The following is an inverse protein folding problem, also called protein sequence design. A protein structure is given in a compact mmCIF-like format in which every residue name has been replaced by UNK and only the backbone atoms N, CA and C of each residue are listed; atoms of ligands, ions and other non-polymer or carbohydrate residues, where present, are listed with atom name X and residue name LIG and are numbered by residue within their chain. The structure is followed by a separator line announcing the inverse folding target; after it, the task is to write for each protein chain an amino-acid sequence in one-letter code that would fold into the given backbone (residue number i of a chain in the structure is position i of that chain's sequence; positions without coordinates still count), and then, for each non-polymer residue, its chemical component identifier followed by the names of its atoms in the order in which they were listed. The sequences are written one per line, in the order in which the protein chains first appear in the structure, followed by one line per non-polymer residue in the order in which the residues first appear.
data_IF_666068967990
#
_entry.id   IF_666068967990
#
_cell.length_a   1.000
_cell.length_b   1.000
_cell.length_c   1.000
_cell.angle_alpha   90.00
_cell.angle_beta   90.00
_cell.angle_gamma   90.00
#
_symmetry.space_group_name_H-M   'P 1'
#
loop_
_entity.id
_entity.type
_entity.pdbx_description
1 polymer ?
#
# COMPACT_ATOMS: atom_id res chain seq x y z
N UNK A 1 11.28 88.09 18.15
CA UNK A 1 10.08 87.45 17.65
C UNK A 1 9.98 86.43 17.03
N UNK A 2 9.24 85.44 17.91
CA UNK A 2 9.45 84.09 17.80
C UNK A 2 8.10 83.36 16.77
N UNK A 3 8.01 83.40 15.90
CA UNK A 3 7.61 83.18 14.94
C UNK A 3 6.74 81.71 14.93
N UNK A 4 5.61 81.51 15.68
CA UNK A 4 5.44 80.27 15.96
C UNK A 4 4.42 79.16 15.03
N UNK A 5 5.04 78.75 13.97
CA UNK A 5 4.39 78.46 12.89
C UNK A 5 3.25 76.98 13.44
N UNK A 6 1.97 77.40 13.40
CA UNK A 6 0.27 76.59 13.28
C UNK A 6 0.31 75.78 12.84
N UNK A 7 1.11 74.37 12.68
CA UNK A 7 0.36 72.99 11.70
C UNK A 7 -0.72 73.19 11.87
N UNK A 8 -2.09 73.74 10.91
CA UNK A 8 -3.06 73.07 10.93
C UNK A 8 -3.41 71.82 11.14
N UNK A 9 -3.78 71.11 11.94
CA UNK A 9 -4.09 69.54 12.10
C UNK A 9 -5.16 69.32 11.00
N UNK A 10 -5.27 68.50 9.62
CA UNK A 10 -6.37 68.41 8.97
C UNK A 10 -7.06 67.42 9.37
N UNK A 11 -8.53 67.70 9.60
CA UNK A 11 -9.40 66.64 10.89
C UNK A 11 -9.67 66.03 9.57
N UNK A 12 -10.19 64.35 9.45
CA UNK A 12 -10.66 63.69 8.78
C UNK A 12 -12.06 64.01 8.61
N UNK A 13 -12.39 63.53 6.80
CA UNK A 13 -13.70 63.57 6.70
C UNK A 13 -14.29 62.45 6.85
N UNK A 14 -15.90 62.33 7.25
CA UNK A 14 -16.28 60.75 7.75
C UNK A 14 -16.20 60.22 6.36
N UNK A 15 -16.71 60.77 4.88
CA UNK A 15 -15.98 60.00 4.27
C UNK A 15 -14.78 58.78 3.85
N UNK A 16 -13.80 59.48 4.08
CA UNK A 16 -12.36 59.00 4.24
C UNK A 16 -12.45 58.16 5.08
N UNK A 17 -12.91 58.43 6.28
CA UNK A 17 -13.30 57.04 7.18
C UNK A 17 -13.85 55.63 6.90
N UNK A 18 -15.24 56.11 6.46
CA UNK A 18 -15.50 55.23 5.51
C UNK A 18 -14.93 54.66 4.34
N UNK A 19 -14.60 54.88 3.39
CA UNK A 19 -13.53 54.44 2.29
C UNK A 19 -12.17 53.56 3.33
N UNK A 20 -12.04 54.20 3.91
CA UNK A 20 -10.67 53.11 4.77
C UNK A 20 -10.77 52.07 5.44
N UNK A 21 -12.00 52.19 6.03
CA UNK A 21 -12.66 50.91 6.53
C UNK A 21 -13.30 49.90 5.58
N UNK A 22 -14.19 50.49 4.25
CA UNK A 22 -14.22 49.72 3.60
C UNK A 22 -13.17 48.53 2.86
N UNK A 23 -11.93 49.66 2.74
CA UNK A 23 -10.73 48.76 1.81
C UNK A 23 -9.72 48.34 3.05
N UNK A 24 -10.07 48.02 4.05
CA UNK A 24 -9.56 47.24 5.28
C UNK A 24 -10.25 46.18 5.57
N UNK A 25 -12.06 45.86 5.33
CA UNK A 25 -12.44 45.12 5.25
C UNK A 25 -12.05 44.01 4.02
N UNK A 26 -12.19 44.57 2.82
CA UNK A 26 -11.43 43.57 1.87
C UNK A 26 -10.38 43.36 2.08
N UNK A 27 -9.01 44.03 2.79
CA UNK A 27 -8.06 43.52 2.84
C UNK A 27 -7.89 42.16 3.48
N UNK A 28 -8.87 42.43 4.85
CA UNK A 28 -9.34 41.18 5.53
C UNK A 28 -9.78 39.91 5.23
N UNK A 29 -11.00 40.11 4.74
CA UNK A 29 -11.25 39.03 4.06
C UNK A 29 -10.31 38.27 2.92
N UNK A 30 -9.46 39.06 2.28
CA UNK A 30 -9.11 38.55 1.03
C UNK A 30 -7.81 37.71 1.78
N UNK A 31 -7.10 38.33 2.95
CA UNK A 31 -6.10 37.67 3.82
C UNK A 31 -6.97 36.35 4.33
N UNK A 32 -7.77 36.46 4.97
CA UNK A 32 -8.41 35.44 5.73
C UNK A 32 -8.76 34.23 4.71
N UNK A 33 -9.27 34.51 3.39
CA UNK A 33 -9.69 33.63 2.35
C UNK A 33 -8.39 32.79 1.96
N UNK A 34 -7.16 33.62 1.36
CA UNK A 34 -5.93 33.00 1.55
C UNK A 34 -5.25 31.95 2.76
N UNK A 35 -6.01 32.61 3.89
CA UNK A 35 -4.86 31.55 4.70
C UNK A 35 -5.93 30.03 4.36
N UNK A 36 -6.75 30.09 4.27
CA UNK A 36 -8.03 29.16 4.81
C UNK A 36 -7.75 28.16 3.76
N UNK A 37 -7.36 28.52 1.95
CA UNK A 37 -6.95 27.42 1.35
C UNK A 37 -5.57 27.20 1.30
N UNK A 38 -4.37 27.90 2.20
CA UNK A 38 -3.32 27.46 2.13
C UNK A 38 -3.72 26.01 3.26
N UNK A 39 -4.14 26.80 4.06
CA UNK A 39 -4.38 25.44 5.51
C UNK A 39 -4.99 24.35 5.09
N UNK A 40 -5.92 24.26 3.74
CA UNK A 40 -6.24 23.01 3.56
C UNK A 40 -5.58 22.44 2.44
N UNK A 41 -4.54 23.06 1.59
CA UNK A 41 -3.32 22.49 1.09
C UNK A 41 -2.35 21.74 2.31
N UNK A 42 -2.07 22.84 3.32
CA UNK A 42 -0.72 22.07 3.77
C UNK A 42 -1.49 20.77 4.59
N UNK A 43 -2.52 20.78 4.97
CA UNK A 43 -3.12 19.35 5.18
C UNK A 43 -3.47 18.24 4.38
N UNK A 44 -3.68 18.89 3.06
CA UNK A 44 -3.53 17.75 1.72
C UNK A 44 -2.46 17.38 1.66
N UNK A 45 -1.82 17.81 1.56
CA UNK A 45 0.27 17.40 1.70
C UNK A 45 0.73 16.48 2.95
N UNK A 46 -0.18 16.96 4.48
CA UNK A 46 0.50 16.47 5.17
C UNK A 46 0.14 14.95 5.22
N UNK A 47 -1.46 14.84 4.90
CA UNK A 47 -2.13 13.79 4.63
C UNK A 47 -1.49 12.50 3.63
N UNK A 48 -1.12 13.27 2.28
CA UNK A 48 -0.19 12.62 1.73
C UNK A 48 0.81 12.07 1.96
N UNK A 49 1.48 12.99 3.01
CA UNK A 49 3.42 12.63 3.54
C UNK A 49 2.90 11.23 4.32
N UNK A 50 2.22 11.26 5.41
CA UNK A 50 2.02 10.22 6.37
C UNK A 50 1.22 8.98 5.43
N UNK A 51 0.79 9.14 4.77
CA UNK A 51 0.26 7.93 3.16
C UNK A 51 0.97 6.74 2.63
N UNK A 52 2.31 7.75 2.49
CA UNK A 52 3.34 7.40 1.65
C UNK A 52 4.18 6.91 2.84
N UNK A 53 4.41 7.46 4.06
CA UNK A 53 5.47 7.04 5.07
C UNK A 53 4.67 5.49 5.28
N UNK A 54 3.74 5.28 5.66
CA UNK A 54 3.22 3.94 5.88
C UNK A 54 2.99 3.25 4.61
N UNK A 55 3.26 3.68 3.32
CA UNK A 55 3.03 2.50 2.40
C UNK A 55 4.90 2.17 2.07
N UNK A 56 5.92 3.12 2.56
CA UNK A 56 6.66 3.29 2.38
C UNK A 56 7.75 2.39 3.81
N UNK A 57 7.18 2.29 4.71
CA UNK A 57 7.64 1.32 6.10
C UNK A 57 7.02 -0.30 5.79
N UNK A 58 5.82 -0.38 5.00
CA UNK A 58 5.05 -1.61 4.74
C UNK A 58 6.26 -2.56 3.63
N UNK A 59 7.09 -1.22 2.31
CA UNK A 59 7.55 -1.94 1.97
C UNK A 59 8.87 -2.52 2.01
N UNK A 60 9.29 -1.52 2.70
CA UNK A 60 10.89 -1.59 3.49
C UNK A 60 10.90 -2.82 4.33
N UNK A 61 9.86 -3.25 5.06
CA UNK A 61 9.37 -4.27 5.82
C UNK A 61 9.24 -5.76 4.90
N UNK A 62 8.14 -5.75 3.96
CA UNK A 62 8.01 -6.60 2.40
C UNK A 62 9.33 -6.94 2.69
N UNK A 63 10.17 -5.71 1.86
CA UNK A 63 11.95 -5.81 1.34
C UNK A 63 12.64 -6.68 2.34
N UNK A 64 12.73 -6.55 3.64
CA UNK A 64 13.60 -7.26 4.56
C UNK A 64 13.38 -8.79 4.39
N UNK A 65 12.09 -9.14 4.38
CA UNK A 65 11.32 -10.40 4.94
C UNK A 65 11.70 -11.61 3.35
N UNK A 66 11.62 -10.58 2.18
CA UNK A 66 11.45 -10.95 0.67
C UNK A 66 13.26 -11.45 0.49
N UNK A 67 14.04 -10.17 1.09
CA UNK A 67 15.89 -10.27 1.20
C UNK A 67 15.85 -11.95 1.82
N UNK A 68 15.60 -11.83 3.20
CA UNK A 68 16.10 -13.07 4.00
C UNK A 68 15.48 -14.22 3.61
N UNK A 69 14.12 -14.38 2.63
CA UNK A 69 13.54 -15.33 2.21
C UNK A 69 14.71 -16.68 2.20
N UNK A 70 14.07 -17.96 2.63
CA UNK A 70 14.84 -19.16 2.23
C UNK A 70 14.66 -19.34 0.71
N UNK A 71 15.93 -20.01 0.05
CA UNK A 71 15.78 -20.22 -0.89
C UNK A 71 16.46 -21.59 -1.13
N UNK A 72 15.30 -22.23 -1.66
CA UNK A 72 15.77 -23.78 -2.17
C UNK A 72 15.49 -23.78 -4.17
N UNK A 73 15.11 -24.97 -4.57
CA UNK A 73 15.15 -25.43 -5.92
C UNK A 73 14.10 -24.42 -6.39
N UNK A 74 12.73 -24.48 -5.16
CA UNK A 74 11.68 -22.96 -5.70
C UNK A 74 11.71 -21.87 -5.51
N UNK A 75 10.69 -21.41 -5.99
CA UNK A 75 10.80 -19.17 -5.61
C UNK A 75 11.28 -19.27 -4.27
N UNK A 76 10.70 -20.16 -3.16
CA UNK A 76 10.49 -19.91 -2.00
C UNK A 76 9.61 -18.90 -1.07
N UNK A 77 8.39 -18.79 -1.86
CA UNK A 77 7.04 -17.99 -1.57
C UNK A 77 6.49 -18.80 -2.39
N UNK A 78 5.01 -18.35 -2.47
CA UNK A 78 3.52 -18.65 -2.35
C UNK A 78 2.89 -17.45 -3.05
N UNK A 79 2.05 -16.76 -3.58
CA UNK A 79 0.65 -16.01 -3.72
C UNK A 79 0.05 -16.54 -4.23
N UNK A 80 -1.14 -16.13 -2.90
CA UNK A 80 -2.77 -16.79 -2.81
C UNK A 80 -3.23 -15.92 -3.92
N UNK A 81 -4.17 -16.01 -5.20
CA UNK A 81 -4.66 -14.71 -5.27
C UNK A 81 -6.20 -14.94 -5.24
N UNK A 82 -6.47 -13.95 -3.96
CA UNK A 82 -8.34 -14.22 -3.89
C UNK A 82 -8.87 -12.75 -4.66
N UNK A 83 -10.16 -13.02 -4.63
CA UNK A 83 -10.89 -11.73 -5.06
C UNK A 83 -11.13 -11.21 -3.97
N UNK A 84 -10.35 -9.68 -4.85
CA UNK A 84 -10.38 -8.25 -3.83
C UNK A 84 -8.93 -8.51 -2.97
N UNK A 85 -8.55 -9.06 -2.62
CA UNK A 85 -6.88 -9.12 -1.67
C UNK A 85 -6.03 -10.20 -1.98
N UNK A 86 -4.71 -10.25 -2.40
CA UNK A 86 -4.39 -11.37 -2.48
C UNK A 86 -3.33 -11.68 -0.98
N UNK A 87 -3.09 -12.89 -0.76
CA UNK A 87 -2.09 -12.71 0.19
C UNK A 87 -0.53 -13.64 -0.42
N UNK A 88 0.56 -13.22 0.45
CA UNK A 88 1.89 -13.86 0.30
C UNK A 88 2.25 -14.50 1.57
N UNK A 89 3.14 -15.61 1.02
CA UNK A 89 3.35 -16.59 1.89
C UNK A 89 4.63 -16.78 1.38
N UNK A 90 5.59 -17.15 2.59
CA UNK A 90 6.87 -17.23 2.65
C UNK A 90 7.91 -17.62 3.78
N UNK A 91 9.07 -18.48 3.41
CA UNK A 91 10.11 -18.95 4.53
C UNK A 91 10.97 -17.90 4.87
N UNK A 92 10.78 -17.57 5.72
CA UNK A 92 12.15 -16.62 6.10
C UNK A 92 13.13 -16.53 7.13
N UNK A 93 14.40 -15.99 7.16
CA UNK A 93 15.62 -16.11 8.22
C UNK A 93 15.18 -14.67 9.21
N UNK A 94 14.28 -13.93 8.95
CA UNK A 94 13.74 -13.26 9.80
C UNK A 94 13.13 -13.45 11.19
N UNK A 95 13.29 -12.61 12.18
CA UNK A 95 12.76 -12.57 13.61
C UNK A 95 11.12 -13.36 12.97
N UNK A 96 11.08 -14.00 14.20
CA UNK A 96 9.31 -14.82 14.67
C UNK A 96 8.65 -13.75 16.01
N UNK A 97 7.81 -14.00 15.59
CA UNK A 97 6.94 -13.06 16.72
C UNK A 97 6.42 -13.63 18.14
N UNK A 98 6.76 -15.02 17.78
CA UNK A 98 6.29 -15.90 19.12
C UNK A 98 7.87 -16.92 19.32
N UNK A 99 7.71 -16.63 20.32
CA UNK A 99 9.32 -17.14 20.93
C UNK A 99 10.27 -18.21 21.13
N UNK A 100 10.02 -19.25 20.13
CA UNK A 100 11.15 -19.94 20.10
C UNK A 100 12.03 -19.66 19.02
N UNK A 101 13.99 -19.89 19.27
CA UNK A 101 14.56 -19.59 18.32
C UNK A 101 14.36 -20.93 17.38
N UNK A 102 14.11 -20.45 16.40
CA UNK A 102 13.79 -20.99 15.13
C UNK A 102 14.57 -20.64 14.07
N UNK A 103 14.98 -21.84 12.90
CA UNK A 103 15.86 -22.02 12.17
C UNK A 103 15.08 -21.27 11.07
N UNK A 104 13.72 -20.92 10.65
CA UNK A 104 13.10 -20.18 9.69
C UNK A 104 11.65 -20.01 10.43
N UNK A 105 11.05 -18.79 9.83
CA UNK A 105 10.30 -18.37 9.92
C UNK A 105 8.97 -18.17 8.82
N UNK A 106 7.97 -18.70 9.19
CA UNK A 106 6.37 -18.35 8.25
C UNK A 106 6.15 -17.03 8.49
N UNK A 107 6.48 -16.58 6.98
CA UNK A 107 5.89 -14.91 6.79
C UNK A 107 4.65 -15.04 6.08
N UNK A 108 3.39 -14.82 6.59
CA UNK A 108 2.69 -14.44 5.45
C UNK A 108 2.05 -12.78 5.42
N UNK A 109 1.12 -12.25 4.68
CA UNK A 109 1.00 -11.23 4.37
C UNK A 109 -0.55 -11.07 3.55
N UNK A 110 -1.24 -10.46 4.47
CA UNK A 110 -2.56 -10.02 4.30
C UNK A 110 -3.27 -8.71 4.62
N UNK A 111 -4.70 -8.85 3.90
CA UNK A 111 -5.72 -7.50 4.28
C UNK A 111 -6.70 -8.30 5.28
N UNK A 112 -6.79 -7.64 6.49
CA UNK A 112 -8.07 -7.60 7.43
C UNK A 112 -8.79 -6.74 7.42
N UNK A 113 -10.04 -7.05 7.47
CA UNK A 113 -11.43 -5.98 7.80
C UNK A 113 -11.13 -6.21 9.50
N UNK A 114 -11.40 -4.85 9.60
CA UNK A 114 -11.78 -4.80 11.31
C UNK A 114 -13.24 -4.42 11.55
N UNK A 115 -13.55 -4.85 12.68
CA UNK A 115 -15.00 -5.04 12.86
C UNK A 115 -15.26 -3.16 13.04
N UNK A 116 -14.21 -2.54 13.39
CA UNK A 116 -13.83 -1.13 13.82
C UNK A 116 -13.94 0.00 12.54
N UNK A 117 -14.21 -1.01 11.40
CA UNK A 117 -14.63 -0.06 10.06
C UNK A 117 -13.12 0.38 9.37
N UNK A 118 -12.03 -0.29 9.90
CA UNK A 118 -10.15 0.10 8.79
C UNK A 118 -10.47 -1.30 8.58
N UNK A 119 -9.41 -1.12 7.10
CA UNK A 119 -8.87 -2.16 6.87
C UNK A 119 -7.25 -2.39 7.00
N UNK A 120 -6.67 -3.27 7.09
CA UNK A 120 -5.30 -2.81 7.55
C UNK A 120 -4.74 -4.08 6.83
N UNK A 121 -2.98 -3.81 6.54
CA UNK A 121 -2.24 -4.71 6.39
C UNK A 121 -2.22 -5.59 7.39
N UNK A 122 -1.83 -6.67 7.35
CA UNK A 122 -1.81 -7.94 8.42
C UNK A 122 -0.44 -8.56 8.27
N UNK A 123 0.62 -8.77 9.26
CA UNK A 123 1.56 -9.53 9.06
C UNK A 123 1.74 -10.75 10.39
N UNK A 124 2.03 -12.26 9.21
CA UNK A 124 1.89 -13.38 10.33
C UNK A 124 3.62 -13.56 10.43
N UNK A 125 4.34 -13.94 11.20
CA UNK A 125 5.55 -14.90 11.55
C UNK A 125 5.89 -15.86 12.60
N UNK A 126 5.60 -16.96 12.21
CA UNK A 126 5.54 -18.00 13.17
C UNK A 126 6.80 -18.74 12.99
N UNK A 127 7.54 -18.72 13.89
CA UNK A 127 9.03 -19.57 14.46
C UNK A 127 8.42 -20.73 13.92
N UNK A 128 9.52 -21.90 13.34
CA UNK A 128 9.65 -23.21 12.56
C UNK A 128 10.31 -23.61 13.18
N UNK A 129 10.48 -24.45 13.96
CA UNK A 129 12.02 -25.45 14.60
C UNK A 129 11.84 -26.40 13.49
N UNK A 130 12.75 -26.19 12.63
CA UNK A 130 12.97 -27.56 11.75
C UNK A 130 13.98 -28.47 12.45
N UNK A 131 13.88 -29.77 12.28
CA UNK A 131 14.37 -30.92 13.13
C UNK A 131 14.54 -31.97 12.17
N UNK A 132 15.81 -32.44 12.42
CA UNK A 132 16.36 -33.56 11.12
C UNK A 132 15.99 -34.68 11.83
N UNK A 133 15.24 -34.93 12.77
CA UNK A 133 14.79 -36.21 13.66
C UNK A 133 13.34 -36.19 13.49
N UNK A 134 12.60 -34.71 13.01
CA UNK A 134 10.97 -34.79 13.19
C UNK A 134 10.88 -34.38 11.72
N UNK A 135 11.42 -34.56 10.32
CA UNK A 135 11.12 -34.53 9.10
C UNK A 135 9.06 -34.46 9.04
N UNK A 136 8.62 -33.85 9.34
CA UNK A 136 7.27 -34.12 8.99
C UNK A 136 7.63 -33.87 7.53
N UNK A 137 7.14 -35.06 6.20
CA UNK A 137 7.21 -34.96 4.73
C UNK A 137 6.54 -33.23 4.02
N UNK A 138 5.64 -32.75 5.09
CA UNK A 138 4.99 -31.57 4.71
C UNK A 138 5.62 -30.42 5.13
N UNK A 139 6.62 -30.58 6.62
CA UNK A 139 7.26 -28.90 6.95
C UNK A 139 8.77 -29.04 5.88
N UNK A 140 8.66 -29.31 4.94
CA UNK A 140 9.91 -29.28 3.77
C UNK A 140 10.01 -27.75 3.51
N UNK A 141 10.34 -26.52 4.27
CA UNK A 141 10.27 -25.35 3.72
C UNK A 141 11.31 -25.00 2.40
N UNK A 142 11.66 -26.09 1.46
CA UNK A 142 12.60 -26.16 0.71
C UNK A 142 11.42 -26.13 -1.10
N UNK A 143 10.30 -26.90 0.06
CA UNK A 143 9.30 -26.68 -1.41
C UNK A 143 7.98 -26.56 -0.71
N UNK A 144 7.83 -25.02 -1.44
CA UNK A 144 6.84 -24.39 -1.62
C UNK A 144 5.87 -24.39 -2.44
N UNK A 145 4.71 -25.87 -2.32
CA UNK A 145 3.45 -25.54 -2.82
C UNK A 145 2.18 -25.78 -2.14
N UNK A 146 1.13 -25.10 -2.58
CA UNK A 146 -0.18 -25.23 -2.19
C UNK A 146 -0.27 -26.24 -1.17
N UNK A 147 0.17 -27.41 -1.17
CA UNK A 147 0.11 -28.72 0.01
C UNK A 147 1.07 -28.32 1.28
N UNK A 148 2.10 -27.84 1.07
CA UNK A 148 2.64 -28.18 1.83
C UNK A 148 3.03 -26.46 2.65
N UNK A 149 2.54 -25.50 2.75
CA UNK A 149 2.42 -23.97 3.01
C UNK A 149 2.04 -23.88 4.78
N UNK A 150 2.96 -23.45 5.31
CA UNK A 150 2.59 -23.41 6.76
C UNK A 150 1.17 -22.81 6.93
N UNK A 151 0.31 -23.46 7.69
CA UNK A 151 -1.13 -23.41 8.14
C UNK A 151 -0.87 -21.90 9.30
N UNK A 152 -0.73 -20.78 8.90
CA UNK A 152 -0.92 -19.70 9.96
C UNK A 152 -2.37 -19.24 9.97
N UNK A 153 -2.68 -19.25 11.45
CA UNK A 153 -4.03 -19.24 12.11
C UNK A 153 -4.48 -17.52 12.11
N UNK A 154 -5.40 -17.08 12.24
CA UNK A 154 -5.53 -15.59 12.67
C UNK A 154 -4.97 -15.04 13.90
N UNK A 155 -4.50 -15.53 14.62
CA UNK A 155 -4.08 -15.57 15.73
C UNK A 155 -2.36 -14.85 15.57
N UNK A 156 -1.56 -15.76 15.01
CA UNK A 156 -0.41 -15.26 14.35
C UNK A 156 -0.32 -14.54 13.64
N UNK A 157 -1.15 -13.43 12.91
CA UNK A 157 -1.13 -11.99 12.16
C UNK A 157 -1.33 -10.86 13.08
N UNK A 158 -0.84 -10.25 12.99
CA UNK A 158 -0.59 -8.43 13.71
C UNK A 158 -0.87 -7.44 12.54
N UNK A 159 -1.40 -6.28 12.86
CA UNK A 159 -1.57 -4.96 11.93
C UNK A 159 -0.15 -4.60 11.98
N UNK A 160 0.49 -4.51 10.98
CA UNK A 160 1.21 -3.53 10.56
C UNK A 160 0.93 -2.07 9.63
N UNK A 161 0.03 -2.27 8.96
CA UNK A 161 -0.34 -1.18 8.01
C UNK A 161 -1.46 -1.10 8.42
N UNK A 162 -2.53 0.60 9.66
CA UNK A 162 -3.36 0.65 9.22
C UNK A 162 -3.28 1.53 8.32
N UNK A 163 -4.84 1.73 7.51
CA UNK A 163 -5.33 2.69 6.69
C UNK A 163 -4.68 2.01 4.78
N UNK A 164 -4.34 0.57 4.65
CA UNK A 164 -4.30 -0.42 3.51
C UNK A 164 -5.61 -0.71 3.02
N UNK A 165 -6.27 -0.02 2.07
CA UNK A 165 -7.41 -0.42 1.47
C UNK A 165 -7.32 -1.42 0.50
N UNK A 166 -6.37 -1.97 -0.03
CA UNK A 166 -6.16 -2.69 -0.83
C UNK A 166 -4.73 -3.15 -0.75
N UNK A 167 -4.72 -4.46 -1.49
CA UNK A 167 -3.12 -4.88 -1.84
C UNK A 167 -3.34 -6.49 -2.79
N UNK A 168 -2.44 -6.01 -3.56
CA UNK A 168 -2.41 -6.80 -4.91
C UNK A 168 -0.89 -7.37 -5.34
N UNK A 169 -0.73 -8.20 -5.82
CA UNK A 169 0.40 -9.08 -6.22
C UNK A 169 0.16 -9.36 -7.76
N UNK A 170 1.01 -8.91 -8.32
CA UNK A 170 1.41 -9.53 -9.36
C UNK A 170 3.15 -9.86 -10.13
N UNK A 171 3.30 -10.72 -10.77
CA UNK A 171 4.56 -11.88 -11.18
C UNK A 171 4.90 -11.14 -12.00
N UNK A 172 6.50 -10.52 -12.13
CA UNK A 172 7.25 -10.81 -13.87
C UNK A 172 7.39 -11.49 -14.21
N UNK A 173 7.51 -12.19 -15.28
CA UNK A 173 7.63 -13.24 -15.65
C UNK A 173 8.52 -13.45 -17.19
N UNK A 174 9.76 -13.85 -17.35
CA UNK A 174 10.13 -14.07 -18.63
C UNK A 174 9.53 -15.50 -19.12
N UNK A 175 8.92 -15.54 -20.56
CA UNK A 175 8.39 -16.46 -21.67
C UNK A 175 9.61 -16.67 -22.02
N UNK A 176 10.37 -17.87 -22.08
CA UNK A 176 11.68 -18.21 -23.15
C UNK A 176 10.97 -18.54 -24.49
N UNK A 177 9.69 -18.94 -25.15
CA UNK A 177 9.11 -19.34 -26.54
C UNK A 177 8.90 -17.72 -27.22
N UNK A 178 8.74 -17.34 -26.49
CA UNK A 178 8.26 -15.26 -26.89
C UNK A 178 9.61 -14.78 -26.42
N UNK A 179 10.33 -14.51 -25.88
CA UNK A 179 11.76 -14.23 -25.44
C UNK A 179 11.05 -12.78 -24.89
N UNK A 180 9.77 -12.43 -24.40
CA UNK A 180 9.37 -11.19 -23.49
C UNK A 180 8.94 -12.01 -22.44
N UNK A 181 9.05 -10.14 -21.50
CA UNK A 181 8.95 -10.36 -19.88
C UNK A 181 7.54 -9.49 -20.10
N UNK A 182 6.60 -10.56 -19.34
CA UNK A 182 5.63 -9.52 -19.14
C UNK A 182 4.75 -9.91 -17.51
N UNK A 183 4.64 -8.82 -16.53
CA UNK A 183 3.20 -9.08 -15.79
C UNK A 183 2.18 -10.03 -15.68
N UNK A 184 2.71 -11.00 -15.39
CA UNK A 184 1.27 -12.60 -15.25
C UNK A 184 0.34 -11.84 -13.80
N UNK A 185 -1.08 -12.06 -13.88
CA UNK A 185 -1.91 -12.15 -12.65
C UNK A 185 -1.53 -13.06 -11.86
N UNK A 186 -1.37 -14.54 -12.46
CA UNK A 186 -1.04 -15.66 -11.38
C UNK A 186 0.46 -15.94 -11.17
N UNK A 187 0.65 -16.55 -9.68
CA UNK A 187 2.43 -17.13 -10.50
C UNK A 187 2.14 -18.59 -10.89
N UNK A 188 3.81 -18.69 -11.92
CA UNK A 188 4.07 -19.44 -12.78
C UNK A 188 3.94 -20.91 -11.48
N UNK A 189 3.23 -22.27 -12.22
CA UNK A 189 3.78 -23.18 -11.48
C UNK A 189 5.32 -23.99 -11.27
N UNK A 190 5.40 -24.85 -10.50
CA UNK A 190 6.80 -25.27 -10.10
C UNK A 190 7.39 -25.91 -11.28
N UNK A 191 6.20 -26.30 -12.22
CA UNK A 191 6.18 -27.10 -13.18
C UNK A 191 6.86 -26.26 -14.53
N UNK A 192 6.22 -24.96 -14.55
CA UNK A 192 6.52 -24.37 -15.42
C UNK A 192 8.37 -23.67 -15.50
N UNK A 193 8.55 -23.63 -13.80
CA UNK A 193 9.59 -22.95 -13.39
C UNK A 193 10.73 -23.90 -13.87
N UNK A 194 10.42 -25.17 -13.46
CA UNK A 194 11.53 -26.53 -14.51
C UNK A 194 11.86 -26.44 -15.25
N UNK A 195 13.17 -26.93 -16.07
CA UNK A 195 14.23 -26.95 -17.02
C UNK A 195 13.23 -28.58 -18.11
N UNK A 196 12.67 -28.31 -19.00
CA UNK A 196 12.03 -29.36 -19.86
C UNK A 196 13.61 -30.53 -19.90
N UNK A 197 12.94 -31.81 -20.58
CA UNK A 197 13.87 -32.68 -20.88
C UNK A 197 14.90 -32.53 -21.69
N UNK A 198 15.03 -30.88 -22.31
CA UNK A 198 15.92 -30.54 -23.23
C UNK A 198 17.11 -29.67 -22.46
N UNK A 199 16.42 -29.23 -20.98
CA UNK A 199 17.39 -28.47 -20.56
C UNK A 199 16.71 -26.89 -20.51
N UNK A 200 15.71 -26.45 -20.99
CA UNK A 200 15.46 -25.52 -21.65
C UNK A 200 13.93 -25.05 -20.18
N UNK A 201 14.06 -23.48 -19.66
CA UNK A 201 13.02 -23.27 -18.82
C UNK A 201 12.17 -22.74 -19.42
N UNK A 202 10.73 -22.88 -19.43
CA UNK A 202 9.83 -22.93 -20.04
C UNK A 202 9.61 -21.15 -19.75
N UNK A 203 9.30 -20.77 -18.74
CA UNK A 203 9.07 -19.49 -18.14
C UNK A 203 10.24 -19.31 -16.97
N UNK A 204 10.48 -18.14 -16.47
CA UNK A 204 11.41 -17.81 -15.39
C UNK A 204 10.78 -16.69 -14.94
N UNK A 205 10.37 -16.88 -13.70
CA UNK A 205 10.22 -15.94 -13.20
C UNK A 205 11.26 -14.72 -12.16
N UNK A 206 11.02 -13.59 -12.50
CA UNK A 206 12.03 -12.27 -12.43
C UNK A 206 11.56 -11.26 -11.03
N UNK A 207 10.74 -11.12 -10.37
CA UNK A 207 10.02 -10.61 -9.22
C UNK A 207 8.85 -10.88 -9.39
N UNK A 208 8.30 -9.95 -7.91
CA UNK A 208 7.09 -9.85 -7.82
C UNK A 208 6.80 -8.27 -7.92
N UNK A 209 5.70 -7.67 -8.34
CA UNK A 209 5.07 -6.35 -8.13
C UNK A 209 4.33 -6.43 -6.77
N UNK A 210 4.59 -5.76 -6.28
CA UNK A 210 3.44 -5.22 -5.11
C UNK A 210 2.75 -4.09 -5.26
N UNK A 211 1.60 -3.71 -4.95
CA UNK A 211 0.45 -2.59 -5.00
C UNK A 211 -0.11 -2.61 -3.92
N UNK A 212 -0.43 -1.32 -3.62
CA UNK A 212 -1.60 -1.08 -2.20
C UNK A 212 -2.39 0.25 -2.51
N UNK A 213 -3.57 0.17 -2.46
CA UNK A 213 -4.18 1.04 -1.97
C UNK A 213 -4.27 1.59 -0.85
N UNK A 214 -3.55 2.92 -0.03
CA UNK A 214 -3.45 3.36 1.07
C UNK A 214 -4.84 4.19 1.02
N UNK A 215 -5.15 4.73 2.98
CA UNK A 215 -6.11 5.70 3.15
C UNK A 215 -4.71 7.01 4.37
N UNK A 216 -5.45 7.84 3.76
CA UNK A 216 -5.22 8.65 4.68
C UNK A 216 -5.53 8.71 6.12
N UNK A 217 -5.15 8.93 7.27
CA UNK A 217 -5.53 9.56 8.95
C UNK A 217 -7.19 9.97 8.69
N UNK A 218 -7.47 10.65 7.95
CA UNK A 218 -8.77 11.15 8.30
C UNK A 218 -9.64 10.61 7.18
N UNK A 219 -9.43 9.59 6.18
CA UNK A 219 -10.40 8.93 5.45
C UNK A 219 -10.53 8.27 6.12
N UNK A 220 -9.36 7.14 7.36
CA UNK A 220 -9.34 6.38 8.30
C UNK A 220 -10.42 7.01 9.29
N UNK A 221 -10.51 7.52 9.88
CA UNK A 221 -11.73 8.14 10.74
C UNK A 221 -12.80 8.58 10.03
N UNK A 222 -12.75 8.69 9.38
CA UNK A 222 -14.29 9.22 8.40
C UNK A 222 -14.99 7.14 8.37
N UNK A 223 -14.26 6.38 8.34
CA UNK A 223 -14.76 5.12 8.22
C UNK A 223 -15.23 4.56 9.67
N UNK A 224 -13.99 4.84 10.59
CA UNK A 224 -14.46 4.67 12.24
C UNK A 224 -15.64 5.02 12.85
N UNK A 225 -16.20 6.22 12.43
CA UNK A 225 -17.78 7.01 12.32
C UNK A 225 -18.40 6.39 11.83
N UNK A 226 -18.55 5.64 10.46
CA UNK A 226 -19.19 4.87 10.16
C UNK A 226 -19.55 3.56 10.09
N UNK A 227 -19.61 2.68 10.65
CA UNK A 227 -20.00 1.28 10.47
C UNK A 227 -19.82 0.21 9.20
N UNK A 228 -20.01 1.24 8.18
CA UNK A 228 -20.73 0.26 6.80
C UNK A 228 -19.01 -0.03 6.10
N UNK A 229 -18.80 -1.51 6.23
CA UNK A 229 -17.46 -1.46 5.53
C UNK A 229 -17.08 -0.82 4.01
N UNK A 230 -16.38 -0.50 3.69
CA UNK A 230 -16.08 0.25 2.35
C UNK A 230 -16.58 -0.69 0.92
N UNK A 231 -17.17 -0.65 0.42
CA UNK A 231 -18.06 -1.69 -0.52
C UNK A 231 -17.31 -1.88 -1.52
N UNK A 232 -17.71 -2.97 -2.27
CA UNK A 232 -17.13 -3.21 -3.60
C UNK A 232 -15.44 -2.84 -3.95
N UNK A 233 -14.65 -2.97 -2.85
CA UNK A 233 -13.32 -2.22 -3.14
C UNK A 233 -12.83 -3.60 -3.84
N UNK A 234 -13.32 -4.64 -4.26
CA UNK A 234 -12.20 -5.24 -4.96
C UNK A 234 -13.15 -5.23 -7.11
N UNK A 235 -14.22 -4.56 -6.59
CA UNK A 235 -14.77 -4.39 -8.17
C UNK A 235 -14.90 -3.26 -8.58
N UNK A 236 -13.91 -2.37 -7.74
CA UNK A 236 -13.36 -0.87 -8.11
C UNK A 236 -11.79 -0.69 -8.60
N UNK A 237 -11.06 -1.80 -7.71
CA UNK A 237 -9.90 -1.47 -7.81
C UNK A 237 -9.59 -3.35 -8.05
N UNK A 238 -9.90 -3.42 -9.49
CA UNK A 238 -9.46 -4.65 -10.12
C UNK A 238 -8.59 -5.35 -9.76
N UNK A 239 -8.26 -6.63 -9.88
CA UNK A 239 -6.85 -7.93 -9.92
C UNK A 239 -6.29 -7.27 -10.49
N UNK A 240 -4.81 -7.94 -10.89
CA UNK A 240 -4.52 -7.76 -11.65
C UNK A 240 -3.99 -8.27 -13.07
N UNK A 241 -4.01 -8.02 -13.96
CA UNK A 241 -4.40 -8.48 -15.18
C UNK A 241 -3.01 -8.99 -16.12
N UNK A 242 -2.82 -10.03 -16.80
CA UNK A 242 -1.65 -10.17 -17.66
C UNK A 242 -1.52 -8.94 -18.49
N UNK A 243 -0.26 -8.50 -18.74
CA UNK A 243 0.25 -7.70 -19.59
C UNK A 243 0.32 -5.88 -19.15
N UNK A 244 -0.59 -6.02 -18.13
CA UNK A 244 -1.45 -4.70 -17.90
C UNK A 244 -1.23 -3.64 -16.43
N UNK A 245 -0.51 -2.58 -16.33
CA UNK A 245 0.32 -1.97 -15.17
C UNK A 245 -0.76 -1.78 -14.77
N UNK A 246 -1.01 -2.60 -13.35
CA UNK A 246 -2.17 -2.47 -12.23
C UNK A 246 -2.39 -1.06 -11.75
N UNK A 247 -0.97 -0.13 -11.30
CA UNK A 247 -1.13 0.46 -10.61
C UNK A 247 -1.49 2.09 -11.20
N UNK A 248 -1.26 2.14 -12.74
CA UNK A 248 -1.57 2.76 -13.97
C UNK A 248 -3.12 2.86 -13.57
N UNK A 249 -3.95 1.51 -13.82
CA UNK A 249 -5.36 1.29 -13.74
C UNK A 249 -6.28 1.90 -12.49
N UNK A 250 -5.32 1.70 -11.35
CA UNK A 250 -5.77 1.88 -10.41
C UNK A 250 -5.56 3.68 -10.00
N UNK A 251 -4.99 4.21 -10.25
CA UNK A 251 -4.25 5.87 -10.32
C UNK A 251 -5.61 6.67 -11.33
N UNK A 252 -5.77 6.10 -12.63
CA UNK A 252 -6.49 6.33 -13.25
C UNK A 252 -8.31 6.48 -12.84
N UNK A 253 -8.33 5.67 -11.44
CA UNK A 253 -9.41 4.96 -11.21
C UNK A 253 -9.60 6.39 -9.97
N UNK A 254 -8.27 6.87 -9.30
CA UNK A 254 -8.30 8.19 -8.50
C UNK A 254 -8.91 9.25 -9.16
N UNK A 255 -8.78 9.53 -10.43
CA UNK A 255 -8.39 10.54 -10.89
C UNK A 255 -10.47 11.36 -10.97
N UNK A 256 -11.45 10.71 -10.53
CA UNK A 256 -12.54 10.50 -10.80
C UNK A 256 -12.97 10.02 -9.52
N UNK A 257 -12.59 11.06 -8.21
CA UNK A 257 -13.34 10.97 -6.93
C UNK A 257 -14.83 11.22 -6.65
N UNK A 258 -15.57 11.63 -7.71
CA UNK A 258 -17.23 11.76 -7.47
C UNK A 258 -17.44 10.16 -7.29
N UNK A 259 -16.66 9.81 -8.62
CA UNK A 259 -17.88 8.45 -8.95
C UNK A 259 -17.57 7.60 -8.37
N UNK A 260 -15.64 7.37 -8.19
CA UNK A 260 -15.32 6.47 -7.10
C UNK A 260 -15.84 6.06 -5.60
N UNK A 261 -16.18 7.64 -5.08
CA UNK A 261 -16.83 7.89 -4.27
C UNK A 261 -18.38 6.81 -4.03
N UNK A 262 -19.02 6.80 -4.97
CA UNK A 262 -20.40 6.66 -5.45
C UNK A 262 -20.18 4.95 -5.40
N UNK A 263 -19.21 4.34 -6.07
CA UNK A 263 -19.03 3.04 -6.54
C UNK A 263 -18.51 2.25 -4.94
N UNK A 264 -17.89 2.70 -4.16
CA UNK A 264 -16.67 2.16 -2.55
C UNK A 264 -18.45 3.01 -1.76
N UNK A 265 -19.17 3.35 -1.68
CA UNK A 265 -20.24 3.80 -1.19
C UNK A 265 -20.13 5.09 0.01
N UNK A 266 -19.41 5.84 -0.32
CA UNK A 266 -18.48 6.35 0.91
C UNK A 266 -18.12 7.98 0.51
N UNK A 267 -18.38 9.00 1.82
CA UNK A 267 -18.45 10.40 0.84
C UNK A 267 -17.41 10.80 0.06
N UNK A 268 -17.12 11.78 -0.83
CA UNK A 268 -16.11 12.56 -1.41
C UNK A 268 -14.57 12.97 -1.42
N UNK A 269 -15.11 13.10 -0.01
CA UNK A 269 -13.92 13.64 0.98
C UNK A 269 -12.92 12.28 1.15
N UNK A 270 -13.34 10.92 1.47
CA UNK A 270 -12.83 9.54 1.80
C UNK A 270 -11.92 9.33 0.68
N UNK A 271 -12.31 9.76 -0.70
CA UNK A 271 -11.27 9.21 -2.14
C UNK A 271 -10.65 10.52 -1.76
N UNK A 272 -10.42 11.48 -1.72
CA UNK A 272 -9.67 12.28 -2.38
C UNK A 272 -8.18 12.38 -1.07
N UNK A 273 -8.50 11.26 0.04
CA UNK A 273 -7.23 10.79 0.91
C UNK A 273 -6.63 9.46 0.56
N UNK A 274 -7.12 8.78 -0.46
CA UNK A 274 -6.62 7.54 -1.17
C UNK A 274 -5.43 7.83 -2.07
N UNK A 275 -4.63 7.32 -2.17
CA UNK A 275 -3.08 6.97 -2.73
C UNK A 275 -2.66 5.73 -3.13
N UNK A 276 -2.20 5.37 -4.83
CA UNK A 276 -1.95 4.20 -4.99
C UNK A 276 -0.46 4.11 -4.87
N UNK A 277 0.12 2.77 -4.21
CA UNK A 277 1.94 2.80 -4.14
C UNK A 277 2.42 1.71 -5.05
N UNK A 278 3.37 1.35 -5.18
CA UNK A 278 3.66 0.02 -6.30
C UNK A 278 5.54 0.18 -5.65
N UNK A 279 5.89 -1.40 -5.65
CA UNK A 279 7.25 -1.32 -5.74
C UNK A 279 7.70 -2.66 -6.01
N UNK A 280 8.43 -3.06 -7.11
CA UNK A 280 9.07 -4.14 -7.72
C UNK A 280 9.86 -4.72 -6.88
N UNK A 281 9.71 -6.29 -5.96
CA UNK A 281 10.77 -7.07 -5.51
C UNK A 281 11.63 -8.09 -6.40
N UNK A 282 12.78 -7.87 -6.82
CA UNK A 282 13.28 -8.50 -8.02
C UNK A 282 14.04 -9.93 -7.49
N UNK A 283 13.79 -10.83 -7.96
CA UNK A 283 14.14 -12.39 -7.60
C UNK A 283 15.38 -12.22 -8.22
N UNK A 284 16.55 -12.54 -7.55
CA UNK A 284 17.83 -12.79 -7.32
C UNK A 284 18.13 -13.87 -8.57
N UNK A 285 18.10 -13.68 -9.69
CA UNK A 285 18.37 -15.09 -10.26
C UNK A 285 20.07 -15.55 -10.36
N UNK A 286 20.19 -16.64 -9.71
CA UNK A 286 21.71 -16.96 -9.82
C UNK A 286 22.04 -17.27 -10.83
N UNK A 287 23.16 -16.52 -11.40
CA UNK A 287 23.36 -16.27 -12.79
C UNK A 287 23.37 -17.88 -13.71
N UNK A 288 22.52 -17.53 -15.22
CA UNK A 288 22.43 -18.47 -16.29
C UNK A 288 23.66 -18.52 -16.29
#
# INVERSE_FOLDING_TARGET
MIHSSQRRLRAFTLIELMAATSVLVIIVLMITQLISETSKVIKQDTNRMDSFSIARTLFDRMSIDWKSRVRGTEPGFFGIKELGDDTILMYSRGPAYSGTRSSATAVGYRISDHIEGGRSLQRAALGYNWSETDPRPDDNPLVLDAGTMPVLDNADYQDVGLGVLRFEIAFLVYESGTSTVSWKSVQPSAEELKPDNTGKVAKVLRGIGLYFVTMDKDSVKLLQGNLAPVRNVDQVFLDAADGIDTAQIWRNILNDSGKLAQDLGVPVLFTQGLQVYQRYLPLETKGL
#
